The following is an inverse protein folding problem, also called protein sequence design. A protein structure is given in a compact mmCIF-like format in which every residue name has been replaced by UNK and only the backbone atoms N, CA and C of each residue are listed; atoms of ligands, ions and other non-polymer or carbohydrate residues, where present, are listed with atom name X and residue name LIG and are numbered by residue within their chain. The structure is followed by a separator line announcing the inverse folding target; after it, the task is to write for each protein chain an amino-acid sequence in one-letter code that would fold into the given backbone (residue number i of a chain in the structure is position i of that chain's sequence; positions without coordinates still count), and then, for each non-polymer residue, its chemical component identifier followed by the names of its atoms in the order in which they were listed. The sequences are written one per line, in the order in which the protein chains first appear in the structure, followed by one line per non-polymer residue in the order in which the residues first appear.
data_IF_267501447741
#
_entry.id   IF_267501447741
#
_cell.length_a   1.000
_cell.length_b   1.000
_cell.length_c   1.000
_cell.angle_alpha   90.00
_cell.angle_beta   90.00
_cell.angle_gamma   90.00
#
_symmetry.space_group_name_H-M   'P 1'
#
loop_
_entity.id
_entity.type
_entity.pdbx_description
1 polymer ?
#
# COMPACT_ATOMS: atom_id res chain seq x y z
N UNK A 1 -20.00 8.97 -1.48
CA UNK A 1 -18.85 7.77 -1.89
C UNK A 1 -18.21 6.92 -0.69
N UNK A 2 -18.15 5.20 -1.30
CA UNK A 2 -18.23 4.25 -0.36
C UNK A 2 -17.24 3.44 -1.11
N UNK A 3 -16.87 2.41 0.05
CA UNK A 3 -15.30 1.23 -0.39
C UNK A 3 -16.26 -0.12 -0.99
N UNK A 4 -15.36 -0.77 -1.65
CA UNK A 4 -15.80 -1.93 -2.18
C UNK A 4 -14.88 -2.79 -2.72
N UNK A 5 -15.29 -3.52 -2.59
CA UNK A 5 -14.27 -4.88 -2.74
C UNK A 5 -13.52 -4.57 -4.51
N UNK A 6 -12.49 -4.85 -4.79
CA UNK A 6 -12.04 -4.54 -5.83
C UNK A 6 -11.07 -5.40 -6.79
N UNK A 7 -11.08 -5.19 -8.15
CA UNK A 7 -10.49 -6.62 -8.91
C UNK A 7 -8.57 -6.00 -8.62
N UNK A 8 -7.74 -6.82 -7.96
CA UNK A 8 -6.60 -6.72 -7.62
C UNK A 8 -6.05 -5.97 -9.65
N UNK A 9 -5.91 -6.72 -10.66
CA UNK A 9 -5.51 -6.51 -11.76
C UNK A 9 -5.73 -4.66 -12.38
N UNK A 10 -7.16 -4.72 -11.86
CA UNK A 10 -7.55 -3.56 -12.66
C UNK A 10 -7.16 -2.38 -12.11
N UNK A 11 -6.13 -2.67 -10.98
CA UNK A 11 -5.80 -1.38 -10.03
C UNK A 11 -4.80 -1.23 -9.99
N UNK A 12 -3.64 -2.29 -10.98
CA UNK A 12 -2.74 -1.76 -11.33
C UNK A 12 -2.03 -0.52 -11.77
N UNK A 13 -3.24 -0.29 -13.11
CA UNK A 13 -2.66 1.48 -13.83
C UNK A 13 -3.03 2.37 -12.60
N UNK A 14 -4.17 2.58 -11.82
CA UNK A 14 -4.34 3.51 -11.31
C UNK A 14 -3.06 3.78 -9.88
N UNK A 15 -2.30 2.20 -9.38
CA UNK A 15 -1.53 2.73 -8.74
C UNK A 15 -0.43 3.27 -9.32
N UNK A 16 0.01 3.04 -10.44
CA UNK A 16 1.19 3.75 -11.65
C UNK A 16 0.92 4.60 -12.11
N UNK A 17 -0.48 5.48 -12.24
CA UNK A 17 -0.66 6.80 -12.70
C UNK A 17 -1.13 7.43 -10.78
N UNK A 18 -1.01 6.97 -10.50
CA UNK A 18 -0.64 7.75 -9.29
C UNK A 18 0.51 7.79 -8.31
N UNK A 19 1.97 7.58 -8.84
CA UNK A 19 3.14 6.97 -8.79
C UNK A 19 3.92 6.11 -7.69
N UNK A 20 2.93 5.08 -7.67
CA UNK A 20 3.82 3.56 -7.55
C UNK A 20 4.01 3.05 -8.51
N UNK A 21 5.23 2.39 -7.75
CA UNK A 21 6.66 1.70 -8.82
C UNK A 21 6.21 0.43 -8.92
N UNK A 22 5.71 -0.22 -10.44
CA UNK A 22 5.82 -1.95 -9.96
C UNK A 22 7.01 -2.62 -10.87
N UNK A 23 7.47 -3.49 -10.99
CA UNK A 23 8.06 -4.17 -11.81
C UNK A 23 7.31 -5.05 -13.01
N UNK A 24 7.41 -5.29 -13.61
CA UNK A 24 6.74 -5.80 -14.68
C UNK A 24 6.78 -7.32 -14.58
N UNK A 25 8.31 -7.93 -14.26
CA UNK A 25 8.79 -8.97 -13.64
C UNK A 25 7.75 -9.73 -12.41
N UNK A 26 7.51 -8.75 -11.79
CA UNK A 26 6.78 -9.27 -10.37
C UNK A 26 5.08 -9.60 -10.64
N UNK A 27 4.68 -10.72 -10.20
CA UNK A 27 3.54 -11.33 -9.88
C UNK A 27 3.35 -10.50 -9.09
N UNK A 28 2.69 -9.34 -8.58
CA UNK A 28 1.77 -8.48 -7.68
C UNK A 28 0.70 -9.36 -7.58
N UNK A 29 0.60 -8.77 -6.02
CA UNK A 29 -0.87 -9.38 -6.04
C UNK A 29 -1.21 -11.16 -5.87
N UNK A 30 0.08 -11.58 -5.08
CA UNK A 30 -0.50 -13.26 -5.15
C UNK A 30 -1.95 -13.72 -4.89
N UNK A 31 -1.90 -15.02 -4.27
CA UNK A 31 -3.35 -15.69 -4.17
C UNK A 31 -4.18 -15.02 -2.94
N UNK A 32 -3.25 -14.36 -1.95
CA UNK A 32 -3.90 -14.06 -0.42
C UNK A 32 -4.41 -12.34 -0.80
N UNK A 33 -3.91 -11.56 -1.55
CA UNK A 33 -4.28 -10.27 -1.82
C UNK A 33 -5.44 -9.66 -1.94
N UNK A 34 -6.03 -8.76 -1.23
CA UNK A 34 -7.12 -8.36 -0.91
C UNK A 34 -6.99 -6.70 -1.63
N UNK A 35 -7.88 -6.60 -2.17
CA UNK A 35 -7.84 -4.97 -2.52
C UNK A 35 -9.34 -4.52 -2.59
N UNK A 36 -9.48 -3.49 -2.06
CA UNK A 36 -10.64 -2.05 -1.47
C UNK A 36 -10.12 -0.71 -2.68
N UNK A 37 -11.21 -0.31 -3.58
CA UNK A 37 -11.57 0.77 -3.96
C UNK A 37 -12.36 1.68 -3.06
N UNK A 38 -11.96 3.06 -2.81
CA UNK A 38 -13.04 4.01 -2.56
C UNK A 38 -13.27 4.78 -3.77
N UNK A 39 -14.47 4.87 -4.06
CA UNK A 39 -15.31 5.25 -5.32
C UNK A 39 -16.36 6.24 -4.76
N UNK A 40 -16.62 7.15 -5.90
CA UNK A 40 -17.41 8.31 -6.24
C UNK A 40 -18.00 8.07 -7.62
N UNK A 41 -19.45 7.70 -7.38
CA UNK A 41 -19.99 7.92 -8.74
C UNK A 41 -19.20 6.94 -9.93
N UNK A 42 -18.53 5.82 -9.46
CA UNK A 42 -18.22 4.74 -10.15
C UNK A 42 -16.75 5.00 -10.46
N UNK A 43 -16.12 6.17 -10.10
CA UNK A 43 -14.89 6.19 -10.35
C UNK A 43 -13.94 6.08 -9.29
N UNK A 44 -12.98 5.96 -9.18
CA UNK A 44 -11.93 5.30 -8.01
C UNK A 44 -11.44 6.62 -7.54
N UNK A 45 -11.41 6.92 -6.71
CA UNK A 45 -10.78 8.22 -5.98
C UNK A 45 -9.48 7.36 -5.50
N UNK A 46 -9.45 6.74 -4.69
CA UNK A 46 -8.50 5.65 -4.16
C UNK A 46 -8.78 4.10 -3.97
N UNK A 47 -7.28 3.91 -3.56
CA UNK A 47 -7.23 2.62 -3.56
C UNK A 47 -6.17 2.04 -2.32
N UNK A 48 -6.81 0.39 -1.83
CA UNK A 48 -5.50 0.08 -1.16
C UNK A 48 -5.71 -1.07 -1.40
N UNK A 49 -4.50 -2.02 -1.79
CA UNK A 49 -4.68 -3.44 -1.36
C UNK A 49 -3.76 -4.12 0.01
N UNK A 50 -4.03 -5.42 0.53
CA UNK A 50 -3.42 -5.83 1.51
C UNK A 50 -3.41 -7.07 1.54
N UNK A 51 -2.35 -7.68 2.27
CA UNK A 51 -1.99 -9.27 2.27
C UNK A 51 -1.46 -9.75 3.56
N UNK A 52 -1.96 -11.11 3.77
CA UNK A 52 -1.39 -11.26 4.69
C UNK A 52 -0.23 -12.94 4.51
N UNK A 53 1.09 -12.11 4.85
CA UNK A 53 2.12 -12.99 4.31
C UNK A 53 3.33 -13.97 5.26
N UNK A 54 3.53 -14.80 5.51
CA UNK A 54 4.26 -15.90 6.66
C UNK A 54 3.53 -14.95 8.14
N UNK A 55 2.51 -14.99 8.07
CA UNK A 55 1.37 -14.85 9.35
C UNK A 55 1.61 -13.08 9.65
N UNK A 56 1.58 -12.47 8.75
CA UNK A 56 2.07 -11.06 8.92
C UNK A 56 1.28 -10.32 8.40
N UNK A 57 0.69 -8.96 8.45
CA UNK A 57 -0.43 -8.34 7.99
C UNK A 57 0.25 -7.02 6.99
N UNK A 58 0.17 -6.88 5.89
CA UNK A 58 0.81 -5.82 5.37
C UNK A 58 -0.17 -5.42 4.65
N UNK A 59 0.36 -4.07 4.22
CA UNK A 59 -0.46 -3.03 3.49
C UNK A 59 0.32 -2.70 2.36
N UNK A 60 0.04 -3.86 0.98
CA UNK A 60 1.35 -3.72 -0.09
C UNK A 60 1.36 -2.69 -1.37
N UNK A 61 -0.07 -1.65 -1.53
CA UNK A 61 0.02 -0.59 -1.96
C UNK A 61 -1.53 0.19 -1.40
N UNK A 62 -1.51 1.36 -1.83
CA UNK A 62 -2.09 2.75 -1.38
C UNK A 62 -2.02 3.67 -1.90
N UNK A 63 -2.91 4.16 -2.53
CA UNK A 63 -3.11 5.12 -3.55
C UNK A 63 -4.27 6.35 -3.56
N UNK A 64 -3.89 7.47 -3.69
CA UNK A 64 -5.15 8.38 -3.69
C UNK A 64 -5.12 8.92 -4.95
N UNK A 65 -5.97 9.32 -6.00
CA UNK A 65 -6.17 10.02 -6.89
C UNK A 65 -5.89 11.50 -7.00
N UNK A 66 -4.93 11.81 -7.77
CA UNK A 66 -3.90 13.34 -7.64
C UNK A 66 -5.30 14.21 -7.33
N UNK A 67 -6.17 14.07 -7.78
CA UNK A 67 -7.40 15.59 -7.92
C UNK A 67 -7.82 15.43 -6.56
N UNK A 68 -8.05 13.95 -5.65
CA UNK A 68 -8.60 14.22 -4.61
C UNK A 68 -7.18 13.93 -3.20
N UNK A 69 -6.39 14.44 -3.33
CA UNK A 69 -5.22 14.42 -2.47
C UNK A 69 -5.47 15.90 -1.18
N UNK A 70 -5.09 15.58 -0.05
CA UNK A 70 -5.01 16.19 0.84
C UNK A 70 -6.46 16.60 1.49
N UNK A 71 -7.31 15.50 1.36
CA UNK A 71 -8.77 15.90 1.86
C UNK A 71 -9.10 14.41 2.69
N UNK A 72 -7.94 14.12 3.33
CA UNK A 72 -8.44 12.78 4.63
C UNK A 72 -8.48 11.43 3.93
N UNK A 73 -8.54 11.25 2.43
CA UNK A 73 -8.94 10.08 1.80
C UNK A 73 -7.87 8.87 1.84
N UNK A 74 -6.75 9.03 2.08
CA UNK A 74 -5.51 8.55 2.56
C UNK A 74 -5.38 7.85 4.28
N UNK A 75 -5.96 8.66 4.72
CA UNK A 75 -6.58 8.06 6.39
C UNK A 75 -7.37 7.30 6.20
N UNK A 76 -8.53 7.50 5.52
CA UNK A 76 -9.88 6.51 5.51
C UNK A 76 -9.06 5.16 5.15
N UNK A 77 -8.19 4.99 3.79
CA UNK A 77 -7.93 3.86 3.03
C UNK A 77 -7.01 2.89 4.26
N UNK A 78 -6.38 3.81 5.09
CA UNK A 78 -5.36 3.29 6.20
C UNK A 78 -6.51 2.73 7.28
N UNK A 79 -7.43 3.35 7.59
CA UNK A 79 -8.86 3.07 8.61
C UNK A 79 -8.78 1.45 8.07
N UNK A 80 -9.58 1.91 6.66
CA UNK A 80 -9.77 0.14 6.06
C UNK A 80 -9.30 -0.90 6.51
N UNK A 81 -7.60 -0.69 5.64
CA UNK A 81 -7.02 -1.68 5.78
C UNK A 81 -6.76 -2.35 7.17
N UNK A 82 -6.73 -0.88 8.09
CA UNK A 82 -6.17 -2.01 9.23
C UNK A 82 -7.48 -2.47 10.25
N UNK A 83 -8.63 -1.97 9.30
CA UNK A 83 -9.98 -2.65 10.06
C UNK A 83 -9.95 -3.96 9.53
N UNK A 84 -9.58 -4.52 8.55
CA UNK A 84 -9.43 -5.69 7.73
C UNK A 84 -8.27 -6.34 8.13
N UNK A 85 -7.61 -6.14 8.47
CA UNK A 85 -6.01 -6.63 9.37
C UNK A 85 -6.05 -7.32 10.83
N UNK A 86 -5.25 -8.03 11.13
CA UNK A 86 -4.77 -8.75 12.34
C UNK A 86 -3.45 -7.16 12.76
N UNK A 87 -3.62 -6.60 13.91
CA UNK A 87 -2.32 -6.11 14.46
C UNK A 87 -1.51 -6.62 14.62
N UNK A 88 0.09 -6.28 14.51
CA UNK A 88 0.38 -5.40 13.95
C UNK A 88 0.31 -5.15 12.34
N UNK A 89 0.08 -4.40 11.72
CA UNK A 89 0.32 -3.85 10.37
C UNK A 89 1.86 -3.09 10.04
N UNK A 90 1.87 -4.12 8.84
CA UNK A 90 3.09 -3.56 8.26
C UNK A 90 3.42 -2.86 6.72
N UNK A 91 3.82 -2.06 6.73
CA UNK A 91 4.16 -1.84 5.23
C UNK A 91 5.33 -1.31 4.73
N UNK A 92 5.63 -1.32 3.78
CA UNK A 92 6.95 -1.04 3.29
C UNK A 92 6.85 0.47 2.00
N UNK A 93 7.80 0.82 2.19
CA UNK A 93 7.50 2.85 1.60
C UNK A 93 8.38 3.29 1.52
N UNK A 94 8.23 3.70 0.44
CA UNK A 94 9.29 5.02 -0.11
C UNK A 94 8.22 6.81 0.56
N UNK A 95 7.20 6.82 1.15
CA UNK A 95 6.24 8.07 1.23
C UNK A 95 6.28 7.21 2.74
N UNK A 96 7.28 7.14 3.66
CA UNK A 96 7.27 6.75 5.45
C UNK A 96 6.59 7.56 6.22
N UNK A 97 7.00 8.78 5.68
CA UNK A 97 6.07 10.57 6.31
C UNK A 97 4.58 10.17 6.35
N UNK A 98 3.66 9.84 5.15
CA UNK A 98 2.54 9.76 5.33
C UNK A 98 2.29 8.73 6.43
N UNK A 99 2.65 7.42 6.41
CA UNK A 99 2.69 6.96 7.46
C UNK A 99 2.59 7.21 8.96
N UNK A 100 3.65 7.74 9.20
CA UNK A 100 3.94 7.98 10.03
C UNK A 100 3.02 8.86 10.81
N UNK A 101 2.35 10.12 10.11
CA UNK A 101 1.64 10.96 10.34
C UNK A 101 0.08 10.10 10.70
N UNK A 102 0.34 8.78 10.19
CA UNK A 102 -0.98 7.61 10.65
C UNK A 102 -1.39 6.92 11.56
N UNK A 103 0.08 6.94 12.76
CA UNK A 103 0.30 6.22 13.92
C UNK A 103 1.12 4.67 13.44
N UNK A 104 1.60 5.05 12.36
CA UNK A 104 2.72 4.00 12.09
C UNK A 104 4.25 4.83 12.89
N UNK A 105 4.72 3.42 13.16
CA UNK A 105 6.51 4.01 13.04
C UNK A 105 7.36 3.49 12.67
N UNK A 106 8.88 3.56 12.46
CA UNK A 106 9.57 2.81 11.96
C UNK A 106 9.77 1.40 12.31
N UNK A 107 9.73 0.16 11.87
CA UNK A 107 9.65 -1.25 12.09
C UNK A 107 11.11 -1.34 11.96
N UNK A 108 11.95 -1.88 13.41
CA UNK A 108 13.28 -2.70 13.62
C UNK A 108 13.60 -4.36 12.94
N UNK A 109 12.39 -4.60 12.71
CA UNK A 109 12.16 -5.88 11.54
C UNK A 109 12.55 -5.92 9.85
N UNK A 110 13.76 -6.66 9.99
CA UNK A 110 13.95 -6.73 8.65
C UNK A 110 12.75 -7.56 8.02
N UNK A 111 12.09 -6.63 6.99
CA UNK A 111 10.74 -6.94 6.48
C UNK A 111 10.94 -6.65 4.64
N UNK A 112 12.18 -5.80 4.53
CA UNK A 112 12.00 -5.35 3.00
C UNK A 112 12.64 -6.81 2.16
N UNK A 113 12.14 -7.49 0.89
CA UNK A 113 12.26 -8.47 0.65
C UNK A 113 13.73 -8.64 -0.09
N UNK A 114 14.36 -9.69 -0.46
CA UNK A 114 15.52 -10.07 -0.98
C UNK A 114 15.66 -9.62 -2.72
N UNK A 115 14.04 -9.42 -3.28
CA UNK A 115 14.16 -9.05 -5.00
C UNK A 115 14.45 -7.35 -4.77
N UNK A 116 13.93 -6.75 -3.63
CA UNK A 116 13.84 -5.41 -3.49
C UNK A 116 15.31 -4.95 -2.99
N UNK A 117 15.87 -5.84 -2.10
CA UNK A 117 17.25 -5.71 -1.69
C UNK A 117 18.38 -5.97 -3.32
N UNK A 118 18.25 -6.69 -4.13
CA UNK A 118 18.90 -7.18 -5.39
C UNK A 118 18.74 -6.18 -6.27
N UNK A 119 17.59 -5.30 -6.33
CA UNK A 119 17.22 -4.30 -7.26
C UNK A 119 18.33 -2.93 -7.55
N UNK A 120 19.01 -2.57 -8.70
CA UNK A 120 20.17 -1.93 -8.82
C UNK A 120 19.93 -0.63 -7.99
N UNK A 121 18.72 -0.45 -7.73
CA UNK A 121 17.89 1.23 -7.94
C UNK A 121 18.23 1.23 -5.81
N UNK A 122 18.17 -0.04 -5.39
CA UNK A 122 18.48 -0.31 -3.52
C UNK A 122 19.46 0.92 -3.25
N UNK A 123 19.15 1.46 -2.45
CA UNK A 123 19.72 2.24 -1.36
C UNK A 123 20.62 3.41 -2.29
N UNK A 124 20.40 3.59 -3.87
CA UNK A 124 20.99 4.47 -4.98
C UNK A 124 19.53 5.34 -5.33
N UNK A 125 18.67 4.79 -5.66
CA UNK A 125 17.63 6.01 -5.89
C UNK A 125 15.89 5.24 -5.43
N UNK A 126 16.19 4.27 -4.62
CA UNK A 126 15.55 3.63 -3.51
C UNK A 126 15.40 3.78 -2.75
N UNK A 127 14.77 3.99 -1.67
CA UNK A 127 14.98 4.48 -0.58
C UNK A 127 13.68 3.69 0.40
N UNK A 128 13.40 2.05 0.34
CA UNK A 128 12.01 2.29 1.14
C UNK A 128 12.67 1.84 2.61
N UNK A 129 11.69 1.97 3.20
CA UNK A 129 11.39 2.38 4.80
C UNK A 129 10.19 1.22 5.39
N UNK A 130 10.70 0.97 6.35
CA UNK A 130 9.42 -0.42 7.14
C UNK A 130 8.57 0.50 7.83
N UNK A 131 7.66 0.36 8.09
CA UNK A 131 6.88 0.99 8.58
C UNK A 131 5.86 0.24 9.74
N UNK A 132 5.35 0.15 10.62
CA UNK A 132 4.16 -0.65 11.54
C UNK A 132 3.85 -0.33 12.40
N UNK A 133 2.32 -0.31 12.99
CA UNK A 133 1.27 0.09 12.86
C UNK A 133 0.61 -1.20 13.96
N UNK A 134 1.01 -0.81 15.15
CA UNK A 134 1.09 -1.65 16.56
C UNK A 134 -0.58 -1.41 17.03
#
# INVERSE_FOLDING_TARGET
MKFDKYDNDSLINFYIENGLEFDERKKYFGNNIRSFALLENENIIGAVSISIYKGKSFIEALAVDKKYRNRGYGKSLIEKAIGELEKPVYTISKVDEFYLKNGFVYSNEELIDKECKACNEYNITCFPKAVVYR
#
